data_IF_240787195174
#
_entry.id   IF_240787195174
#
_cell.length_a   1.000
_cell.length_b   1.000
_cell.length_c   1.000
_cell.angle_alpha   90.00
_cell.angle_beta   90.00
_cell.angle_gamma   90.00
#
_symmetry.space_group_name_H-M   'P 1'
#
loop_
_entity.id
_entity.type
_entity.pdbx_description
1 polymer ?
#
# COMPACT_ATOMS: atom_id res chain seq x y z
N UNK A 1 -15.37 25.81 12.66
CA UNK A 1 -15.87 24.89 11.41
C UNK A 1 -14.79 23.84 11.11
N UNK A 2 -15.00 22.88 11.53
CA UNK A 2 -13.57 21.89 10.38
C UNK A 2 -14.21 21.54 9.10
N UNK A 3 -13.09 21.45 8.31
CA UNK A 3 -13.48 21.33 6.74
C UNK A 3 -13.42 20.01 6.78
N UNK A 4 -14.28 19.11 6.82
CA UNK A 4 -13.96 17.84 6.73
C UNK A 4 -13.33 17.55 5.28
N UNK A 5 -12.11 16.64 5.32
CA UNK A 5 -11.24 16.44 4.37
C UNK A 5 -12.19 16.16 2.63
N UNK A 6 -11.66 16.63 1.67
CA UNK A 6 -12.95 16.16 0.64
C UNK A 6 -12.73 15.23 0.24
N UNK A 7 -13.58 14.40 0.31
CA UNK A 7 -14.01 12.71 -0.40
C UNK A 7 -13.06 12.48 -1.58
N UNK A 8 -11.90 12.02 -1.41
CA UNK A 8 -11.05 11.47 -2.59
C UNK A 8 -12.20 10.39 -3.95
N UNK A 9 -11.74 11.66 -5.15
CA UNK A 9 -12.32 10.66 -6.70
C UNK A 9 -11.75 9.01 -6.66
N UNK A 10 -12.66 8.70 -7.44
CA UNK A 10 -12.55 6.80 -7.87
C UNK A 10 -10.83 7.10 -8.91
N UNK A 11 -10.45 8.26 -9.15
CA UNK A 11 -9.19 8.08 -9.78
C UNK A 11 -7.91 8.04 -9.32
N UNK A 12 -8.34 8.99 -7.92
CA UNK A 12 -7.34 9.12 -7.16
C UNK A 12 -7.26 7.62 -6.13
N UNK A 13 -8.15 7.18 -5.78
CA UNK A 13 -8.04 5.59 -4.83
C UNK A 13 -7.65 4.81 -5.94
N UNK A 14 -7.82 4.96 -7.16
CA UNK A 14 -6.65 3.39 -7.96
C UNK A 14 -5.56 4.46 -8.25
N UNK A 15 -4.78 5.20 -8.39
CA UNK A 15 -3.66 5.98 -8.05
C UNK A 15 -3.06 5.92 -7.20
N UNK A 16 -3.82 5.44 -5.37
CA UNK A 16 -3.32 5.09 -4.21
C UNK A 16 -2.57 3.67 -4.52
N UNK A 17 -3.73 3.06 -5.01
CA UNK A 17 -4.02 0.88 -4.84
C UNK A 17 -2.79 0.76 -6.11
N UNK A 18 -2.57 1.70 -7.36
CA UNK A 18 -1.45 1.12 -8.31
C UNK A 18 -0.15 1.80 -7.47
N UNK A 19 -0.61 2.62 -6.77
CA UNK A 19 1.04 3.22 -6.08
C UNK A 19 1.64 2.25 -4.83
N UNK A 20 0.52 1.58 -4.17
CA UNK A 20 1.01 0.58 -3.23
C UNK A 20 1.62 -0.63 -3.37
N UNK A 21 0.82 -1.24 -5.07
CA UNK A 21 1.68 -1.94 -5.50
C UNK A 21 2.88 -2.17 -6.34
N UNK A 22 2.99 -0.83 -6.81
CA UNK A 22 4.38 -0.46 -7.29
C UNK A 22 5.23 -0.72 -6.34
N UNK A 23 5.08 0.31 -4.88
CA UNK A 23 5.66 0.20 -3.95
C UNK A 23 6.46 -1.25 -3.49
N UNK A 24 5.48 -2.44 -3.25
CA UNK A 24 5.76 -3.22 -3.01
C UNK A 24 6.52 -3.83 -3.82
N UNK A 25 6.57 -4.16 -5.21
CA UNK A 25 7.23 -4.86 -6.00
C UNK A 25 8.88 -4.53 -5.67
N UNK A 26 9.00 -3.55 -5.03
CA UNK A 26 10.46 -2.67 -4.80
C UNK A 26 11.19 -3.51 -3.80
N UNK A 27 10.33 -3.62 -2.67
CA UNK A 27 10.66 -4.86 -1.05
C UNK A 27 11.38 -5.51 -2.12
N UNK A 28 12.80 -6.08 -1.80
CA UNK A 28 14.01 -7.44 -1.97
C UNK A 28 13.52 -8.70 -1.52
N UNK A 29 12.54 -8.47 -0.29
CA UNK A 29 12.79 -9.48 0.75
C UNK A 29 11.15 -10.30 0.16
N UNK A 30 11.11 -11.53 -0.52
CA UNK A 30 10.01 -12.16 -0.99
C UNK A 30 8.43 -12.29 -0.29
N UNK A 31 8.76 -12.22 1.09
CA UNK A 31 7.60 -12.26 2.29
C UNK A 31 6.72 -11.18 2.35
N UNK A 32 8.16 -10.07 2.73
CA UNK A 32 7.60 -8.58 2.96
C UNK A 32 6.56 -8.14 1.83
N UNK A 33 7.24 -8.75 0.40
CA UNK A 33 6.76 -8.05 -1.00
C UNK A 33 5.19 -8.76 -1.14
N UNK A 34 5.13 -9.88 -1.43
CA UNK A 34 3.80 -10.84 -1.10
C UNK A 34 2.94 -9.85 0.09
N UNK A 35 3.64 -10.29 1.22
CA UNK A 35 2.46 -9.99 2.52
C UNK A 35 2.11 -8.57 1.79
N UNK A 36 2.99 -7.46 1.46
CA UNK A 36 2.66 -6.08 0.99
C UNK A 36 1.82 -6.40 0.31
N UNK A 37 1.80 -6.89 -1.04
CA UNK A 37 0.81 -6.63 -2.02
C UNK A 37 -0.59 -7.82 -1.75
N UNK A 38 -0.85 -9.05 -0.83
CA UNK A 38 -1.47 -9.09 -0.33
C UNK A 38 -2.34 -8.24 0.37
N UNK A 39 -1.85 -7.80 1.86
CA UNK A 39 -2.16 -7.03 2.13
C UNK A 39 -3.30 -5.52 1.33
N UNK A 40 -2.12 -4.89 0.69
CA UNK A 40 -2.98 -3.93 0.04
C UNK A 40 -4.27 -4.25 -0.89
N UNK A 41 -4.21 -5.78 -1.71
CA UNK A 41 -5.44 -5.97 -2.06
C UNK A 41 -6.59 -5.79 -1.36
N UNK A 42 -6.59 -6.67 -0.26
CA UNK A 42 -7.06 -7.66 0.79
C UNK A 42 -8.14 -6.15 1.64
N UNK A 43 -6.97 -5.04 1.62
CA UNK A 43 -7.37 -3.95 2.21
C UNK A 43 -8.33 -3.01 1.19
N UNK A 44 -8.12 -2.63 -0.27
CA UNK A 44 -9.41 -2.05 -0.84
C UNK A 44 -10.09 -3.01 -1.38
N UNK A 45 -10.68 -4.42 -1.09
CA UNK A 45 -11.57 -5.22 -1.36
C UNK A 45 -12.68 -4.94 -0.01
N UNK A 46 -12.27 -5.36 1.18
CA UNK A 46 -12.71 -4.62 2.15
C UNK A 46 -13.34 -3.49 2.65
N UNK A 47 -12.65 -2.54 1.93
CA UNK A 47 -13.15 -1.22 1.89
C UNK A 47 -14.17 -0.98 0.76
N UNK A 48 -14.11 -1.78 -0.49
CA UNK A 48 -15.03 -1.61 -1.57
C UNK A 48 -16.60 -1.02 -1.62
N UNK A 49 -17.20 -1.71 -0.76
CA UNK A 49 -18.23 -1.46 -0.05
C UNK A 49 -18.80 -0.02 1.00
N UNK A 50 -17.88 0.99 0.93
CA UNK A 50 -17.94 2.08 1.87
C UNK A 50 -18.79 3.05 1.27
N UNK A 51 -19.78 3.69 1.59
CA UNK A 51 -20.42 4.91 0.69
C UNK A 51 -20.54 5.75 1.66
N UNK A 52 -20.59 6.30 2.97
CA UNK A 52 -19.82 6.97 3.59
C UNK A 52 -18.76 8.02 3.47
N UNK A 53 -19.09 9.22 2.85
CA UNK A 53 -17.84 9.74 2.33
C UNK A 53 -16.90 10.07 3.27
N UNK A 54 -17.03 10.32 5.33
CA UNK A 54 -16.16 10.70 5.97
C UNK A 54 -15.10 9.44 6.01
N UNK A 55 -15.59 8.32 6.03
CA UNK A 55 -15.30 6.80 6.16
C UNK A 55 -14.03 6.83 4.95
N UNK A 56 -14.67 6.89 3.92
CA UNK A 56 -14.12 6.91 2.23
C UNK A 56 -12.56 7.72 2.99
N UNK A 57 -12.72 8.72 2.99
CA UNK A 57 -11.72 9.72 3.23
C UNK A 57 -10.67 9.59 4.78
N UNK A 58 -10.97 8.98 5.59
CA UNK A 58 -10.49 8.46 7.03
C UNK A 58 -9.41 7.46 6.02
N UNK A 59 -9.99 5.99 5.57
CA UNK A 59 -9.83 4.88 4.75
C UNK A 59 -8.53 5.49 3.29
N UNK A 60 -8.62 6.53 2.94
CA UNK A 60 -7.35 6.97 1.69
C UNK A 60 -6.22 7.78 2.48
N UNK A 61 -6.87 8.76 3.41
CA UNK A 61 -5.68 8.94 4.44
C UNK A 61 -4.88 7.83 4.96
N UNK A 62 -5.26 7.05 5.52
CA UNK A 62 -4.96 5.85 6.41
C UNK A 62 -3.76 5.22 4.92
N UNK A 63 -4.75 5.07 4.01
CA UNK A 63 -3.80 4.21 2.79
C UNK A 63 -2.33 5.05 2.25
N UNK A 64 -2.73 6.81 2.69
CA UNK A 64 -1.55 7.24 2.47
C UNK A 64 -0.49 7.44 3.04
N UNK A 65 -1.02 7.24 4.82
CA UNK A 65 0.22 7.29 5.55
C UNK A 65 0.93 5.83 5.57
N UNK A 66 0.05 4.58 4.97
CA UNK A 66 0.58 3.50 5.14
C UNK A 66 1.52 3.08 3.50
N UNK A 67 1.51 4.03 2.18
CA UNK A 67 2.06 4.28 1.70
C UNK A 67 3.47 4.43 1.37
N UNK A 68 3.57 5.79 2.38
CA UNK A 68 4.97 6.51 2.87
C UNK A 68 5.39 5.46 4.06
N UNK A 69 4.94 4.75 4.70
CA UNK A 69 5.65 3.68 5.52
C UNK A 69 6.06 2.34 4.13
N UNK A 70 5.54 2.24 3.68
CA UNK A 70 6.00 1.05 2.54
C UNK A 70 7.32 1.60 1.84
N UNK A 71 7.48 2.94 1.67
CA UNK A 71 8.62 3.48 0.97
C UNK A 71 9.38 3.61 1.62
N UNK A 72 9.49 3.95 2.69
CA UNK A 72 10.46 4.19 3.59
C UNK A 72 11.42 2.68 4.17
N UNK A 73 10.26 1.30 3.88
CA UNK A 73 10.50 0.26 4.60
C UNK A 73 11.35 -0.54 2.76
N UNK A 74 10.94 -0.02 1.67
CA UNK A 74 11.80 -0.50 0.52
C UNK A 74 13.19 0.26 0.80
N UNK A 75 13.23 1.70 1.11
CA UNK A 75 14.57 1.78 1.47
C UNK A 75 15.48 1.31 2.55
N UNK A 76 14.69 0.61 4.01
CA UNK A 76 15.54 -0.17 4.39
C UNK A 76 16.10 -1.48 4.16
N UNK A 77 14.79 -2.14 3.78
CA UNK A 77 14.83 -3.45 3.28
C UNK A 77 16.02 -3.55 1.61
N UNK A 78 16.28 -2.45 1.34
CA UNK A 78 17.09 -2.45 0.20
C UNK A 78 18.44 -2.19 0.90
N UNK A 79 18.67 -1.36 2.03
CA UNK A 79 20.42 -1.06 2.43
C UNK A 79 21.07 -2.80 3.23
N UNK A 80 19.50 -3.56 3.67
CA UNK A 80 19.92 -4.47 4.32
C UNK A 80 19.33 -6.29 3.66
N UNK A 81 19.55 -5.87 1.78
CA UNK A 81 19.11 -6.79 1.22
C UNK A 81 20.20 -7.82 1.83
N UNK A 82 19.73 -9.17 1.54
CA UNK A 82 20.83 -10.33 1.31
C UNK A 82 20.96 -10.09 0.12
N UNK A 83 22.38 -11.11 -0.08
CA UNK A 83 23.12 -11.41 -1.03
C UNK A 83 22.25 -12.41 -2.24
N UNK A 84 21.24 -12.73 -1.52
CA UNK A 84 21.29 -14.58 -2.48
C UNK A 84 19.77 -13.94 -2.24
N UNK A 85 18.50 -14.53 -2.98
CA UNK A 85 17.21 -14.49 -3.55
C UNK A 85 16.55 -16.00 -2.41
N UNK A 86 15.62 -15.22 -1.84
CA UNK A 86 15.08 -16.29 -1.38
C UNK A 86 14.56 -17.27 -2.52
N UNK A 87 14.55 -19.12 -1.64
CA UNK A 87 14.41 -19.87 -3.07
C UNK A 87 13.28 -19.93 -3.49
N UNK A 88 11.95 -19.09 -2.72
CA UNK A 88 10.83 -19.07 -2.87
C UNK A 88 10.65 -18.16 -4.62
N UNK A 89 11.26 -17.34 -4.97
CA UNK A 89 11.95 -16.76 -6.21
C UNK A 89 12.51 -17.08 -7.48
N UNK A 90 12.97 -18.31 -7.04
CA UNK A 90 14.01 -19.42 -8.11
C UNK A 90 12.64 -20.04 -8.74
N UNK A 91 11.78 -19.50 -9.66
CA UNK A 91 10.63 -19.88 -10.30
C UNK A 91 10.35 -19.01 -10.84
#
# INVERSE_FOLDING_TARGET
MTIAAPSPSRPEVICLFRSLLRTARKLADYNIKEYTKRRTIDAFRQNRSLSDPSSISSAFSYGKSQLEVAKKQALVYSLYSPKLKSVMEAH
#
